data_IF_712158944394
#
_entry.id   IF_712158944394
#
_cell.length_a   1.000
_cell.length_b   1.000
_cell.length_c   1.000
_cell.angle_alpha   90.00
_cell.angle_beta   90.00
_cell.angle_gamma   90.00
#
_symmetry.space_group_name_H-M   'P 1'
#
loop_
_entity.id
_entity.type
_entity.pdbx_description
1 polymer ?
#
# COMPACT_ATOMS: atom_id res chain seq x y z
N UNK A 1 -20.65 36.32 -7.26
CA UNK A 1 -18.91 35.55 -7.61
C UNK A 1 -18.89 34.34 -7.10
N UNK A 2 -19.94 33.13 -7.47
CA UNK A 2 -19.94 32.10 -6.67
C UNK A 2 -19.24 31.09 -7.54
N UNK A 3 -18.72 30.27 -6.48
CA UNK A 3 -17.56 29.33 -6.78
C UNK A 3 -18.62 28.09 -6.97
N UNK A 4 -17.71 27.52 -8.02
CA UNK A 4 -17.92 26.18 -8.44
C UNK A 4 -18.69 25.05 -8.08
N UNK A 5 -19.66 24.63 -7.40
CA UNK A 5 -20.09 23.63 -6.37
C UNK A 5 -20.48 22.66 -7.06
N UNK A 6 -19.41 22.00 -7.52
CA UNK A 6 -19.25 20.98 -8.39
C UNK A 6 -17.92 19.85 -7.87
N UNK A 7 -17.41 19.76 -7.34
CA UNK A 7 -16.81 18.70 -6.47
C UNK A 7 -17.81 18.04 -5.76
N UNK A 8 -18.27 16.78 -6.10
CA UNK A 8 -18.76 15.52 -5.50
C UNK A 8 -18.41 15.42 -4.22
N UNK A 9 -18.87 14.97 -3.15
CA UNK A 9 -18.28 14.89 -1.78
C UNK A 9 -18.26 13.11 -1.79
N UNK A 10 -18.31 12.46 -2.39
CA UNK A 10 -18.12 10.85 -2.72
C UNK A 10 -17.44 10.25 -4.12
N UNK A 11 -16.55 9.26 -3.87
CA UNK A 11 -15.81 8.84 -5.05
C UNK A 11 -16.63 8.11 -5.94
N UNK A 12 -16.34 8.02 -6.74
CA UNK A 12 -16.70 6.99 -8.19
C UNK A 12 -18.04 6.51 -8.15
N UNK A 13 -17.97 5.37 -7.06
CA UNK A 13 -18.72 4.87 -6.74
C UNK A 13 -20.12 4.84 -6.27
N UNK A 14 -20.84 5.60 -7.06
CA UNK A 14 -22.54 5.36 -6.43
C UNK A 14 -22.96 3.53 -6.55
N UNK A 15 -22.62 3.08 -5.59
CA UNK A 15 -23.23 1.82 -5.58
C UNK A 15 -25.00 1.62 -4.55
N UNK A 16 -25.63 3.18 -4.75
CA UNK A 16 -26.89 2.96 -4.30
C UNK A 16 -27.96 2.21 -4.90
N UNK A 17 -27.22 1.92 -6.61
CA UNK A 17 -27.71 1.63 -7.77
C UNK A 17 -28.06 0.33 -7.79
N UNK A 18 -27.08 -0.67 -6.39
CA UNK A 18 -26.72 -2.40 -6.55
C UNK A 18 -27.22 -2.35 -5.07
N UNK A 19 -28.61 -3.24 -5.14
CA UNK A 19 -29.52 -3.61 -4.19
C UNK A 19 -28.34 -4.47 -3.41
N UNK A 20 -28.68 -3.25 -2.12
CA UNK A 20 -27.42 -4.19 -0.75
C UNK A 20 -28.42 -5.59 -0.63
N UNK A 21 -29.36 -6.02 -1.12
CA UNK A 21 -30.15 -7.15 -0.62
C UNK A 21 -29.39 -8.51 -1.05
N UNK A 22 -27.91 -8.61 -1.47
CA UNK A 22 -27.20 -9.57 -2.19
C UNK A 22 -25.93 -9.75 -1.49
N UNK A 23 -25.33 -9.09 -0.04
CA UNK A 23 -25.01 -9.43 0.87
C UNK A 23 -25.02 -8.05 2.19
N UNK A 24 -25.64 -9.05 3.39
CA UNK A 24 -25.75 -8.40 4.50
C UNK A 24 -24.51 -7.39 5.13
N UNK A 25 -23.86 -7.67 4.79
CA UNK A 25 -22.43 -6.72 4.74
C UNK A 25 -22.07 -6.11 3.79
N UNK A 26 -21.87 -4.77 3.58
CA UNK A 26 -20.55 -4.19 3.46
C UNK A 26 -18.95 -4.73 3.28
N UNK A 27 -18.51 -5.09 2.54
CA UNK A 27 -16.59 -5.98 2.64
C UNK A 27 -15.89 -4.84 1.74
N UNK A 28 -15.05 -4.38 2.62
CA UNK A 28 -13.84 -3.76 1.95
C UNK A 28 -12.70 -4.42 1.24
N UNK A 29 -12.38 -4.25 -0.06
CA UNK A 29 -11.54 -5.26 -0.84
C UNK A 29 -10.09 -4.01 -1.38
N UNK A 30 -9.28 -4.96 -0.98
CA UNK A 30 -7.65 -4.39 -1.23
C UNK A 30 -6.99 -5.22 -2.45
N UNK A 31 -6.55 -4.49 -3.63
CA UNK A 31 -5.51 -5.28 -4.13
C UNK A 31 -3.82 -4.52 -3.72
N UNK A 32 -2.64 -5.62 -3.50
CA UNK A 32 -2.10 -5.31 -3.07
C UNK A 32 -0.96 -5.79 -4.10
N UNK A 33 -0.26 -4.76 -4.89
CA UNK A 33 0.81 -4.87 -5.89
C UNK A 33 1.95 -5.02 -5.61
N UNK A 34 2.96 -6.19 -5.77
CA UNK A 34 4.34 -6.34 -5.30
C UNK A 34 4.13 -6.72 -4.16
N UNK A 35 3.58 -7.43 -3.85
CA UNK A 35 3.02 -7.92 -2.87
C UNK A 35 4.42 -8.51 -1.59
N UNK A 36 5.48 -9.39 -2.70
CA UNK A 36 6.71 -9.86 -2.21
C UNK A 36 6.02 -10.70 -1.44
N UNK A 37 6.50 -11.09 -0.28
CA UNK A 37 5.85 -12.37 0.77
C UNK A 37 4.60 -12.09 1.82
N UNK A 38 3.50 -10.75 1.53
CA UNK A 38 2.71 -10.35 1.88
C UNK A 38 2.89 -9.77 3.62
N UNK A 39 3.91 -9.29 3.62
CA UNK A 39 3.78 -8.16 5.00
C UNK A 39 2.43 -7.18 4.70
N UNK A 40 1.70 -6.87 3.76
CA UNK A 40 0.48 -6.14 3.66
C UNK A 40 -0.64 -6.94 3.99
N UNK A 41 -0.72 -8.32 3.04
CA UNK A 41 -1.91 -9.16 3.11
C UNK A 41 -1.54 -9.88 4.50
N UNK A 42 -0.78 -10.11 5.18
CA UNK A 42 -0.71 -10.72 6.83
C UNK A 42 -1.34 -9.90 7.70
N UNK A 43 -0.58 -8.36 7.49
CA UNK A 43 -1.40 -7.18 8.33
C UNK A 43 -3.46 -6.66 7.98
N UNK A 44 -3.55 -7.54 6.98
CA UNK A 44 -5.02 -7.54 6.56
C UNK A 44 -5.31 -8.53 7.34
N UNK A 45 -4.86 -10.10 7.36
CA UNK A 45 -5.99 -10.87 7.51
C UNK A 45 -5.69 -11.69 9.59
N UNK A 46 -4.17 -10.99 9.79
CA UNK A 46 -3.77 -11.45 10.75
C UNK A 46 -3.75 -10.78 11.91
N UNK A 47 -3.34 -9.50 11.37
CA UNK A 47 -3.30 -8.71 12.77
C UNK A 47 -4.07 -6.94 12.43
N UNK A 48 -5.15 -7.30 11.76
CA UNK A 48 -5.87 -6.08 11.77
C UNK A 48 -7.13 -6.08 12.69
N UNK A 49 -7.22 -5.03 13.69
CA UNK A 49 -8.47 -4.97 14.40
C UNK A 49 -9.80 -4.78 13.72
N UNK A 50 -9.47 -4.81 11.98
CA UNK A 50 -10.55 -4.68 10.95
C UNK A 50 -11.06 -6.07 10.20
N UNK A 51 -12.68 -6.06 10.48
CA UNK A 51 -13.04 -7.66 10.04
C UNK A 51 -12.92 -7.45 8.88
N UNK A 52 -11.75 -7.66 8.18
CA UNK A 52 -11.89 -7.80 6.75
C UNK A 52 -11.75 -9.25 6.57
N UNK A 53 -12.11 -9.74 6.06
CA UNK A 53 -12.84 -11.05 5.55
C UNK A 53 -11.50 -11.60 4.52
N UNK A 54 -10.29 -13.00 4.49
CA UNK A 54 -9.57 -13.19 3.61
C UNK A 54 -9.90 -13.53 2.07
N UNK A 55 -11.19 -13.17 2.00
CA UNK A 55 -11.55 -13.32 0.75
C UNK A 55 -11.33 -11.71 -0.42
N UNK A 56 -11.08 -10.81 0.38
CA UNK A 56 -11.63 -9.51 -0.22
C UNK A 56 -10.36 -8.57 -0.62
N UNK A 57 -9.02 -9.24 -0.21
CA UNK A 57 -7.72 -9.20 -1.00
C UNK A 57 -6.99 -9.64 -1.68
N UNK A 58 -6.18 -9.29 -2.56
CA UNK A 58 -5.34 -9.95 -3.73
C UNK A 58 -4.39 -9.81 -3.83
N UNK A 59 -3.17 -10.36 -3.86
CA UNK A 59 -1.44 -10.22 -3.66
C UNK A 59 -0.94 -10.67 -5.43
N UNK A 60 -0.49 -9.75 -5.69
CA UNK A 60 0.35 -10.08 -7.17
C UNK A 60 1.45 -10.04 -6.64
N UNK A 61 2.83 -10.93 -7.41
CA UNK A 61 4.05 -10.93 -7.09
C UNK A 61 4.71 -11.24 -8.74
N UNK A 62 5.98 -11.46 -8.87
CA UNK A 62 6.61 -12.07 -10.01
C UNK A 62 7.09 -13.09 -9.02
N UNK A 63 7.46 -12.80 -8.26
CA UNK A 63 7.51 -14.43 -7.31
C UNK A 63 6.53 -15.30 -7.34
N UNK A 64 6.37 -16.39 -6.31
CA UNK A 64 5.02 -17.19 -6.88
C UNK A 64 5.12 -17.38 -4.67
N UNK A 65 4.10 -16.86 -4.75
CA UNK A 65 3.84 -16.89 -3.16
C UNK A 65 2.40 -17.58 -2.59
N UNK A 66 1.66 -18.50 -3.47
CA UNK A 66 0.17 -18.52 -3.48
C UNK A 66 0.14 -19.63 -2.29
N UNK A 67 1.42 -20.34 -1.90
CA UNK A 67 1.38 -21.28 -0.77
C UNK A 67 1.65 -20.64 0.36
N UNK A 68 2.05 -19.48 0.58
CA UNK A 68 1.81 -18.74 1.51
C UNK A 68 1.52 -17.22 1.85
N UNK A 69 1.04 -16.59 1.07
CA UNK A 69 -0.01 -15.71 0.60
C UNK A 69 -0.89 -16.16 1.73
N UNK A 70 -1.87 -14.68 2.43
CA UNK A 70 -3.16 -15.29 3.21
C UNK A 70 -4.14 -14.90 2.29
N UNK A 71 -4.09 -14.20 1.74
CA UNK A 71 -5.63 -14.17 0.23
C UNK A 71 -5.63 -14.75 -0.77
N UNK A 72 -5.91 -14.09 -2.01
CA UNK A 72 -6.08 -14.77 -3.07
C UNK A 72 -4.48 -14.31 -3.27
N UNK A 73 -3.72 -14.81 -4.49
CA UNK A 73 -2.41 -14.75 -5.19
C UNK A 73 -2.66 -15.29 -6.79
N UNK A 74 -2.02 -14.20 -7.09
CA UNK A 74 -1.43 -14.18 -8.67
C UNK A 74 0.20 -13.88 -8.72
N UNK A 75 0.95 -14.73 -9.58
CA UNK A 75 2.05 -14.95 -9.96
C UNK A 75 2.05 -14.06 -10.94
N UNK A 76 2.31 -12.77 -11.23
CA UNK A 76 2.46 -11.78 -12.56
C UNK A 76 3.42 -11.25 -12.30
N UNK A 77 4.37 -11.09 -13.60
CA UNK A 77 5.11 -9.49 -14.12
C UNK A 77 4.39 -8.80 -14.08
N UNK A 78 4.04 -7.69 -13.21
CA UNK A 78 3.24 -6.29 -13.38
C UNK A 78 4.13 -5.20 -14.62
N UNK A 79 5.88 -5.08 -14.64
CA UNK A 79 6.54 -4.67 -15.38
C UNK A 79 6.06 -4.70 -16.76
N UNK A 80 5.50 -6.19 -17.37
CA UNK A 80 5.90 -6.40 -18.71
C UNK A 80 4.07 -6.18 -19.07
N UNK A 81 3.21 -6.68 -18.70
CA UNK A 81 1.79 -6.60 -18.99
C UNK A 81 0.87 -6.57 -18.07
N UNK A 82 0.77 -5.41 -17.43
CA UNK A 82 -0.61 -4.94 -15.97
C UNK A 82 -1.76 -5.05 -16.58
N UNK A 83 -2.30 -5.61 -17.84
CA UNK A 83 -3.68 -5.56 -18.41
C UNK A 83 -4.63 -5.75 -16.86
N UNK A 84 -5.62 -5.02 -17.18
CA UNK A 84 -6.60 -5.18 -16.06
C UNK A 84 -7.68 -6.62 -15.97
N UNK A 85 -7.73 -6.60 -17.27
CA UNK A 85 -8.37 -8.06 -17.49
C UNK A 85 -7.60 -9.33 -17.13
N UNK A 86 -6.16 -9.48 -17.23
CA UNK A 86 -5.42 -10.36 -17.43
C UNK A 86 -5.16 -10.59 -15.98
N UNK A 87 -4.74 -9.56 -15.21
CA UNK A 87 -4.83 -9.74 -13.17
C UNK A 87 -5.66 -10.29 -13.13
N UNK A 88 -7.73 -9.81 -13.14
CA UNK A 88 -8.51 -10.22 -12.65
C UNK A 88 -8.75 -11.97 -13.17
N UNK A 89 -8.65 -12.31 -13.97
CA UNK A 89 -8.51 -13.57 -14.89
C UNK A 89 -7.22 -14.22 -13.62
N UNK A 90 -6.37 -14.14 -13.58
CA UNK A 90 -5.18 -14.84 -12.53
C UNK A 90 -6.00 -15.48 -11.35
N UNK A 91 -6.25 -13.96 -10.51
CA UNK A 91 -7.17 -14.09 -9.39
C UNK A 91 -8.73 -14.68 -9.19
N UNK A 92 -9.44 -15.33 -10.50
CA UNK A 92 -10.53 -15.77 -10.27
C UNK A 92 -11.37 -14.19 -10.35
N UNK A 93 -11.56 -13.26 -10.27
CA UNK A 93 -12.17 -12.39 -10.34
C UNK A 93 -12.53 -12.11 -12.03
N UNK A 94 -14.08 -11.86 -12.06
CA UNK A 94 -14.87 -11.91 -13.44
C UNK A 94 -14.11 -10.42 -14.35
N UNK A 95 -13.23 -10.56 -15.59
CA UNK A 95 -13.09 -9.49 -16.34
C UNK A 95 -14.42 -8.33 -16.54
N UNK A 96 -13.96 -7.62 -16.22
CA UNK A 96 -15.25 -6.37 -16.57
C UNK A 96 -14.10 -5.26 -16.90
N UNK A 97 -14.69 -4.56 -17.61
CA UNK A 97 -14.51 -2.94 -18.09
C UNK A 97 -15.62 -1.76 -17.47
N UNK A 98 -14.47 -0.89 -17.30
CA UNK A 98 -15.41 0.37 -16.55
C UNK A 98 -16.79 0.70 -16.78
N UNK A 99 -17.64 -0.01 -18.03
CA UNK A 99 -19.26 -0.16 -17.89
C UNK A 99 -19.46 -1.41 -17.55
N UNK A 100 -19.32 -2.42 -16.70
CA UNK A 100 -19.44 -3.71 -16.70
C UNK A 100 -20.05 -3.93 -15.11
N UNK A 101 -20.13 -2.66 -14.54
CA UNK A 101 -20.12 -2.27 -13.74
C UNK A 101 -21.72 -1.76 -12.90
N UNK A 102 -22.28 -1.33 -14.20
CA UNK A 102 -23.29 -1.24 -13.96
C UNK A 102 -24.73 -2.65 -14.94
N UNK A 103 -24.53 -3.30 -13.91
CA UNK A 103 -25.27 -4.51 -13.81
C UNK A 103 -26.89 -4.12 -13.76
N UNK A 104 -27.73 -4.46 -14.03
CA UNK A 104 -29.50 -4.58 -14.13
C UNK A 104 -29.69 -5.28 -12.69
N UNK A 105 -30.60 -4.58 -11.85
CA UNK A 105 -30.61 -5.25 -10.67
C UNK A 105 -31.18 -6.77 -10.27
N UNK A 106 -31.38 -7.36 -11.47
CA UNK A 106 -31.94 -8.69 -11.27
C UNK A 106 -31.11 -10.05 -11.97
N UNK A 107 -30.17 -9.82 -11.93
CA UNK A 107 -29.19 -11.01 -12.30
C UNK A 107 -28.46 -11.34 -10.98
N UNK A 108 -28.47 -12.33 -10.93
CA UNK A 108 -28.39 -13.00 -9.63
C UNK A 108 -27.29 -14.00 -10.41
N UNK A 109 -25.67 -14.16 -9.81
CA UNK A 109 -24.68 -14.10 -10.25
C UNK A 109 -24.57 -15.68 -9.21
N UNK A 110 -24.96 -16.72 -9.77
CA UNK A 110 -24.24 -18.33 -8.96
C UNK A 110 -24.86 -19.02 -7.77
N UNK A 111 -24.77 -19.94 -7.72
CA UNK A 111 -25.80 -21.25 -6.41
C UNK A 111 -24.87 -20.59 -5.27
N UNK A 112 -23.85 -19.78 -4.57
CA UNK A 112 -23.62 -19.39 -3.74
C UNK A 112 -23.63 -18.17 -3.11
N UNK A 113 -24.17 -17.18 -3.99
CA UNK A 113 -25.12 -15.98 -3.38
C UNK A 113 -24.15 -14.71 -3.48
N UNK A 114 -22.87 -15.18 -3.63
CA UNK A 114 -21.27 -13.79 -3.47
C UNK A 114 -21.40 -13.29 -4.89
N UNK A 115 -21.43 -11.83 -4.54
CA UNK A 115 -20.76 -10.81 -5.62
C UNK A 115 -19.96 -10.69 -6.36
N UNK A 116 -20.34 -11.04 -7.57
CA UNK A 116 -19.63 -11.40 -8.41
C UNK A 116 -18.26 -9.89 -9.00
N UNK A 117 -17.16 -10.07 -8.53
CA UNK A 117 -16.26 -8.78 -8.69
C UNK A 117 -15.82 -8.75 -10.31
N UNK A 118 -16.16 -8.00 -10.72
CA UNK A 118 -16.16 -7.55 -12.45
C UNK A 118 -15.08 -6.61 -12.70
N UNK A 119 -13.83 -6.96 -12.71
CA UNK A 119 -12.50 -6.60 -12.99
C UNK A 119 -11.72 -6.51 -11.39
N UNK A 120 -10.37 -5.98 -12.19
CA UNK A 120 -9.68 -5.89 -10.99
C UNK A 120 -9.96 -4.59 -10.51
N UNK A 121 -11.42 -4.28 -10.08
CA UNK A 121 -11.51 -3.48 -9.08
C UNK A 121 -11.85 -3.27 -7.63
N UNK A 122 -10.98 -2.80 -6.89
CA UNK A 122 -11.20 -2.68 -4.93
C UNK A 122 -11.07 -1.05 -4.80
N UNK A 123 -11.78 -1.40 -3.40
CA UNK A 123 -11.96 0.36 -2.93
C UNK A 123 -10.35 0.98 -2.44
N UNK A 124 -9.49 -0.07 -2.07
CA UNK A 124 -7.51 0.33 -2.17
C UNK A 124 -6.69 -0.47 -3.20
N UNK A 125 -5.92 -0.31 -3.84
CA UNK A 125 -4.44 -0.45 -3.98
C UNK A 125 -3.85 0.01 -3.22
N UNK A 126 -3.17 -1.26 -2.70
CA UNK A 126 -1.49 -0.87 -2.12
C UNK A 126 -0.14 -1.33 -3.21
N UNK A 127 0.39 -0.71 -3.60
CA UNK A 127 1.57 -0.68 -4.03
C UNK A 127 3.04 -0.25 -3.51
N UNK A 128 3.78 -1.83 -3.13
CA UNK A 128 4.85 -1.77 -2.71
C UNK A 128 5.94 -1.79 -3.97
N UNK A 129 6.24 -0.66 -4.84
CA UNK A 129 6.61 -0.83 -5.95
C UNK A 129 7.81 -1.02 -5.73
N UNK A 130 9.48 -1.67 -6.69
CA UNK A 130 10.44 -2.12 -6.48
C UNK A 130 11.11 -0.95 -6.29
N UNK A 131 12.18 -1.08 -5.11
CA UNK A 131 12.96 0.06 -4.13
C UNK A 131 14.38 -0.28 -4.96
N UNK A 132 14.82 -0.91 -5.31
CA UNK A 132 16.17 -1.17 -6.43
C UNK A 132 16.67 0.30 -6.93
N UNK A 133 16.18 0.96 -7.83
CA UNK A 133 16.51 2.10 -8.24
C UNK A 133 16.53 3.20 -7.46
N UNK A 134 15.91 3.14 -5.89
CA UNK A 134 16.33 4.22 -4.72
C UNK A 134 17.20 3.84 -3.53
N UNK A 135 17.57 2.18 -3.37
CA UNK A 135 18.06 1.72 -2.64
C UNK A 135 19.33 2.56 -2.26
N UNK A 136 19.60 3.04 -0.39
CA UNK A 136 21.24 3.12 -0.36
C UNK A 136 22.43 2.72 -0.73
N UNK A 137 21.85 1.23 -0.95
CA UNK A 137 23.16 -0.04 -1.75
C UNK A 137 23.48 0.07 -2.91
N UNK A 138 22.48 0.64 -3.82
CA UNK A 138 22.11 0.89 -5.23
C UNK A 138 23.53 1.11 -5.93
N UNK A 139 24.12 2.36 -5.91
CA UNK A 139 25.30 2.84 -5.84
C UNK A 139 26.76 2.06 -5.70
N UNK A 140 26.47 0.98 -4.92
CA UNK A 140 27.53 0.31 -4.69
C UNK A 140 27.39 -0.80 -5.98
N UNK A 141 26.64 -1.20 -6.27
CA UNK A 141 26.24 -2.47 -6.99
C UNK A 141 26.31 -1.80 -8.42
N UNK A 142 25.61 -1.16 -9.09
CA UNK A 142 25.37 -0.78 -10.40
C UNK A 142 26.21 0.70 -10.37
N UNK A 143 27.48 1.10 -9.38
CA UNK A 143 28.74 1.63 -9.97
C UNK A 143 27.94 3.36 -9.64
N UNK A 144 26.84 3.79 -9.75
CA UNK A 144 26.45 5.61 -9.48
C UNK A 144 24.85 4.77 -9.11
N UNK A 145 24.07 6.24 -8.46
CA UNK A 145 23.21 6.12 -8.52
C UNK A 145 22.23 6.40 -9.62
N UNK A 146 22.59 6.83 -10.77
CA UNK A 146 22.74 7.21 -11.82
C UNK A 146 22.19 6.35 -12.77
N UNK A 147 23.04 5.14 -12.59
CA UNK A 147 23.10 3.67 -13.47
C UNK A 147 21.71 3.09 -12.56
N UNK A 148 21.74 2.77 -11.59
CA UNK A 148 20.78 2.27 -10.97
C UNK A 148 19.34 2.35 -11.45
N UNK A 149 19.15 4.16 -11.32
CA UNK A 149 18.07 4.51 -12.08
C UNK A 149 17.71 4.48 -13.42
N UNK A 150 18.88 4.31 -14.58
CA UNK A 150 18.96 3.35 -15.61
C UNK A 150 18.32 2.07 -15.74
N UNK A 151 18.76 1.38 -14.68
CA UNK A 151 18.89 0.30 -15.27
C UNK A 151 17.97 -0.75 -14.17
N UNK A 152 16.48 0.45 -13.37
CA UNK A 152 16.02 -0.44 -12.61
C UNK A 152 14.89 0.45 -12.87
N UNK A 153 13.46 -0.30 -12.85
CA UNK A 153 11.98 0.47 -13.53
C UNK A 153 11.93 1.69 -12.42
N UNK A 154 11.47 2.37 -12.73
CA UNK A 154 10.91 3.67 -12.13
C UNK A 154 9.38 4.10 -11.59
N UNK A 155 8.95 4.51 -10.94
CA UNK A 155 7.47 5.07 -10.38
C UNK A 155 7.48 6.02 -11.21
N UNK A 156 6.20 6.22 -12.34
CA UNK A 156 5.91 7.13 -13.36
C UNK A 156 4.61 7.60 -13.34
N UNK A 157 4.08 8.48 -14.39
CA UNK A 157 2.58 8.84 -14.12
C UNK A 157 2.01 7.58 -14.78
N UNK A 158 2.12 7.13 -15.28
CA UNK A 158 1.84 5.74 -15.98
C UNK A 158 1.24 4.81 -15.35
N UNK A 159 1.93 4.32 -14.09
CA UNK A 159 1.82 3.57 -13.00
C UNK A 159 0.64 4.53 -12.09
N UNK A 160 0.72 5.76 -11.91
CA UNK A 160 -0.76 6.05 -11.23
C UNK A 160 -2.17 6.26 -11.61
N UNK A 161 -1.66 6.61 -12.90
CA UNK A 161 -3.06 6.42 -13.96
C UNK A 161 -3.49 5.03 -13.60
N UNK A 162 -2.70 3.81 -14.22
CA UNK A 162 -2.85 2.91 -13.51
C UNK A 162 -3.79 2.17 -12.24
N UNK A 163 -2.97 2.86 -11.57
CA UNK A 163 -3.27 2.66 -9.79
C UNK A 163 -5.12 3.31 -9.77
N UNK A 164 -5.17 4.45 -10.34
CA UNK A 164 -6.14 5.18 -9.93
C UNK A 164 -6.99 4.55 -11.09
N UNK A 165 -6.74 3.89 -11.88
CA UNK A 165 -8.13 2.90 -13.22
C UNK A 165 -8.83 1.67 -12.59
N UNK A 166 -7.81 1.19 -11.19
CA UNK A 166 -8.30 -0.19 -10.36
C UNK A 166 -8.96 0.25 -9.06
N UNK A 167 -8.21 1.35 -8.17
CA UNK A 167 -9.36 1.81 -7.35
C UNK A 167 -9.04 3.54 -7.30
N UNK A 168 -10.28 3.71 -6.29
CA UNK A 168 -10.51 5.25 -6.23
C UNK A 168 -9.78 5.71 -4.70
N UNK A 169 -8.96 4.71 -4.73
CA UNK A 169 -8.00 5.25 -3.52
C UNK A 169 -6.79 4.48 -3.75
N UNK A 170 -5.63 4.88 -4.19
CA UNK A 170 -4.15 4.01 -3.71
C UNK A 170 -3.38 4.32 -2.99
N UNK A 171 -2.44 3.63 -2.41
CA UNK A 171 -1.21 3.66 -1.54
C UNK A 171 0.02 3.42 -2.39
N UNK A 172 1.37 3.81 -2.74
CA UNK A 172 2.35 3.61 -3.14
C UNK A 172 3.00 3.57 -1.59
N UNK A 173 4.01 2.80 -1.90
CA UNK A 173 5.20 2.99 -0.83
C UNK A 173 6.48 2.70 -1.82
N UNK A 174 7.53 3.64 -0.52
CA UNK A 174 9.07 3.37 -1.17
C UNK A 174 10.00 3.69 0.10
N UNK A 175 10.86 3.54 -0.10
CA UNK A 175 12.32 4.08 0.70
C UNK A 175 12.46 5.89 0.39
N UNK A 176 12.62 6.08 1.74
CA UNK A 176 12.80 7.76 1.79
C UNK A 176 13.64 8.22 0.46
N UNK A 177 14.40 7.28 -0.45
CA UNK A 177 15.26 8.22 -1.36
C UNK A 177 14.39 8.06 -2.76
N UNK A 178 13.48 7.72 -2.52
CA UNK A 178 12.42 7.78 -4.20
C UNK A 178 11.83 9.38 -3.81
N UNK A 179 11.37 9.51 -2.88
CA UNK A 179 10.91 10.91 -2.76
C UNK A 179 12.24 12.38 -2.83
N UNK A 180 13.49 12.16 -2.80
CA UNK A 180 14.47 12.44 -2.47
C UNK A 180 15.23 12.53 -4.21
N UNK A 181 14.64 11.53 -5.13
CA UNK A 181 14.72 11.62 -6.17
C UNK A 181 13.85 12.25 -7.07
N UNK A 182 12.57 12.34 -6.46
CA UNK A 182 11.46 13.13 -7.33
C UNK A 182 10.21 12.37 -7.76
N UNK A 183 10.32 11.03 -7.63
CA UNK A 183 10.00 9.72 -8.34
C UNK A 183 8.86 9.85 -7.20
N UNK A 184 8.62 9.42 -6.50
CA UNK A 184 7.48 9.49 -4.94
C UNK A 184 7.37 10.52 -4.49
N UNK A 185 5.96 11.02 -4.53
CA UNK A 185 5.38 12.60 -4.10
C UNK A 185 5.06 11.74 -2.72
N UNK A 186 5.82 11.88 -1.91
CA UNK A 186 4.94 11.02 -1.00
C UNK A 186 4.58 12.25 0.25
N UNK A 187 3.50 12.23 0.62
CA UNK A 187 2.65 13.30 1.59
C UNK A 187 2.55 12.48 2.76
N UNK A 188 3.35 11.24 3.69
CA UNK A 188 3.36 10.41 4.85
C UNK A 188 4.53 9.81 5.49
N UNK A 189 5.22 10.30 6.10
CA UNK A 189 6.23 9.35 6.54
C UNK A 189 6.23 8.52 7.50
N UNK A 190 6.80 7.23 7.88
CA UNK A 190 6.20 6.38 8.98
C UNK A 190 7.28 5.84 9.44
N UNK A 191 7.65 5.97 10.74
CA UNK A 191 8.80 4.81 11.42
C UNK A 191 8.46 4.09 12.72
N UNK A 192 9.13 3.35 12.87
CA UNK A 192 8.90 1.80 13.97
C UNK A 192 8.66 3.20 15.11
N UNK A 193 9.60 4.06 15.33
CA UNK A 193 9.95 4.52 17.09
C UNK A 193 8.56 5.45 16.91
N UNK A 194 8.18 6.08 16.13
CA UNK A 194 6.64 6.45 16.31
C UNK A 194 5.25 6.22 16.95
N UNK A 195 5.35 4.96 17.04
CA UNK A 195 4.86 3.21 17.80
C UNK A 195 5.29 2.64 18.76
N UNK A 196 6.34 3.47 19.38
CA UNK A 196 7.13 2.80 20.50
C UNK A 196 7.56 1.24 19.77
N UNK A 197 8.33 1.01 18.55
CA UNK A 197 8.82 -0.15 18.10
C UNK A 197 10.43 0.18 18.28
N UNK A 198 11.31 -1.21 18.57
CA UNK A 198 12.70 -0.64 18.96
C UNK A 198 13.70 -0.48 17.50
N UNK A 199 13.05 -0.36 16.10
CA UNK A 199 13.52 -0.60 15.19
C UNK A 199 12.65 0.77 14.45
N UNK A 200 14.16 1.75 13.68
CA UNK A 200 13.61 2.59 12.75
C UNK A 200 14.11 2.60 11.24
N UNK A 201 12.74 1.75 10.74
CA UNK A 201 12.06 1.45 9.49
C UNK A 201 11.30 2.75 8.50
N UNK A 202 11.99 3.71 8.53
CA UNK A 202 11.27 4.67 7.74
C UNK A 202 10.69 4.12 6.28
N UNK A 203 9.75 4.62 5.76
CA UNK A 203 8.88 4.66 4.83
C UNK A 203 8.53 5.83 4.57
N UNK A 204 8.26 5.99 2.95
CA UNK A 204 7.09 6.80 2.50
C UNK A 204 6.52 6.32 1.98
N UNK A 205 5.32 7.11 1.60
CA UNK A 205 3.74 6.90 1.23
C UNK A 205 3.43 7.90 0.37
N UNK A 206 2.81 7.65 -1.06
CA UNK A 206 2.03 8.70 -1.77
C UNK A 206 0.81 8.07 -1.62
N UNK A 207 -0.29 8.74 -1.45
CA UNK A 207 -1.63 8.59 -0.58
C UNK A 207 -2.85 9.28 -1.47
N UNK A 208 -3.58 8.61 -2.12
CA UNK A 208 -4.60 9.92 -2.72
C UNK A 208 -5.65 10.48 -1.54
N UNK A 209 -5.63 10.22 -0.25
CA UNK A 209 -6.09 10.67 0.92
C UNK A 209 -4.70 11.12 1.78
N UNK A 210 -5.35 12.15 2.68
CA UNK A 210 -4.33 12.64 3.47
C UNK A 210 -3.84 12.08 4.88
N UNK A 211 -2.80 11.35 5.06
CA UNK A 211 -2.21 10.81 6.17
C UNK A 211 -1.32 11.42 6.97
N UNK A 212 -1.69 11.55 8.47
CA UNK A 212 -0.15 12.45 8.98
C UNK A 212 0.74 11.50 9.21
N UNK A 213 2.19 11.91 8.76
CA UNK A 213 3.06 11.77 9.26
C UNK A 213 3.53 10.85 10.84
N UNK A 214 3.90 9.95 10.66
CA UNK A 214 3.44 9.15 11.95
C UNK A 214 5.52 8.56 12.25
N UNK A 215 6.14 9.48 12.26
CA UNK A 215 7.44 9.66 12.08
C UNK A 215 8.31 10.38 13.62
N UNK A 216 9.22 9.78 14.28
CA UNK A 216 10.01 10.01 15.41
C UNK A 216 11.24 10.04 15.22
N UNK A 217 12.31 11.07 15.22
CA UNK A 217 13.73 10.75 14.87
C UNK A 217 14.19 10.27 16.29
N UNK A 218 15.31 9.05 16.33
CA UNK A 218 16.13 8.65 17.75
C UNK A 218 16.75 7.42 17.37
N UNK A 219 17.31 6.86 17.90
CA UNK A 219 18.12 5.52 17.79
C UNK A 219 17.34 4.59 18.69
N UNK A 220 17.49 3.44 17.64
CA UNK A 220 16.41 2.07 17.59
C UNK A 220 17.34 1.12 18.50
N UNK A 221 16.82 0.58 18.96
CA UNK A 221 17.29 -0.54 19.90
C UNK A 221 17.89 -1.87 19.03
N UNK A 222 17.02 -1.84 17.68
CA UNK A 222 16.73 -3.04 16.82
C UNK A 222 17.64 -2.43 15.45
N UNK A 223 18.52 -2.26 15.20
CA UNK A 223 19.41 -2.25 13.63
C UNK A 223 18.80 -2.57 12.59
N UNK A 224 17.99 -2.29 11.41
CA UNK A 224 17.74 -2.54 9.99
C UNK A 224 19.15 -2.64 9.20
N UNK A 225 20.13 -3.48 9.44
CA UNK A 225 21.40 -3.25 8.98
C UNK A 225 21.05 -4.20 7.80
N UNK A 226 22.13 -3.81 6.66
CA UNK A 226 21.41 -4.68 5.51
C UNK A 226 22.90 -5.48 4.91
N UNK A 227 23.96 -5.03 5.53
CA UNK A 227 25.03 -4.79 5.85
C UNK A 227 26.12 -6.30 6.59
N UNK A 228 25.47 -6.18 8.08
CA UNK A 228 25.49 -6.93 8.97
C UNK A 228 24.90 -8.45 9.36
N UNK A 229 25.26 -9.14 10.46
CA UNK A 229 24.83 -10.69 10.76
C UNK A 229 23.87 -10.13 11.71
N UNK A 230 22.70 -9.43 11.64
CA UNK A 230 21.63 -9.36 12.41
C UNK A 230 20.73 -10.76 12.36
N UNK A 231 20.16 -10.95 13.57
CA UNK A 231 18.96 -11.97 13.92
C UNK A 231 17.87 -11.80 12.90
N UNK A 232 17.90 -12.82 12.33
CA UNK A 232 16.59 -12.72 11.38
C UNK A 232 15.50 -12.86 12.50
N UNK A 233 15.42 -13.88 13.30
CA UNK A 233 14.20 -13.85 14.44
C UNK A 233 13.92 -13.34 15.15
N UNK A 234 15.16 -12.06 15.66
CA UNK A 234 14.83 -10.30 16.21
C UNK A 234 14.04 -10.02 15.61
N UNK A 235 14.20 -9.69 14.54
CA UNK A 235 13.96 -8.53 13.55
C UNK A 235 12.39 -9.11 13.22
N UNK A 236 12.15 -10.49 13.07
CA UNK A 236 10.85 -10.86 12.49
C UNK A 236 10.00 -10.68 13.86
N UNK A 237 10.63 -10.74 14.65
CA UNK A 237 9.59 -10.72 15.82
C UNK A 237 9.12 -9.19 15.98
N UNK A 238 9.98 -8.60 16.10
CA UNK A 238 10.03 -6.92 16.27
C UNK A 238 9.05 -6.42 15.40
N UNK A 239 8.78 -6.59 14.15
CA UNK A 239 8.14 -6.24 12.83
C UNK A 239 6.66 -7.15 12.73
N UNK A 240 6.47 -8.36 13.69
CA UNK A 240 5.62 -8.85 13.89
C UNK A 240 5.56 -9.55 12.44
N UNK A 241 6.38 -10.16 12.25
CA UNK A 241 6.33 -11.02 10.40
C UNK A 241 6.73 -12.18 11.01
N UNK A 242 6.88 -13.34 10.10
CA UNK A 242 7.55 -14.76 9.76
C UNK A 242 8.85 -14.76 9.66
N UNK A 243 9.28 -15.20 10.74
CA UNK A 243 11.31 -15.53 10.70
C UNK A 243 11.59 -16.52 9.29
N UNK A 244 10.29 -17.30 9.22
CA UNK A 244 10.88 -18.30 8.05
C UNK A 244 10.45 -17.76 6.28
N UNK A 245 10.61 -16.38 6.36
CA UNK A 245 10.53 -15.35 4.97
C UNK A 245 12.23 -15.05 4.82
N UNK A 246 13.14 -15.79 5.94
CA UNK A 246 14.76 -15.04 5.82
C UNK A 246 14.62 -13.96 5.84
N UNK A 247 15.27 -13.41 5.67
CA UNK A 247 16.34 -12.16 5.81
C UNK A 247 16.51 -10.97 5.21
N UNK A 248 16.31 -11.13 3.63
CA UNK A 248 15.31 -10.36 3.12
C UNK A 248 13.93 -10.31 3.04
N UNK A 249 13.22 -10.97 2.88
CA UNK A 249 11.80 -11.27 3.32
C UNK A 249 11.18 -10.71 4.48
N UNK A 250 12.15 -10.38 5.97
CA UNK A 250 12.18 -9.91 6.96
C UNK A 250 12.56 -8.79 6.74
N UNK A 251 13.35 -8.16 5.86
CA UNK A 251 13.60 -6.90 5.62
C UNK A 251 12.73 -5.87 5.11
N UNK A 252 12.30 -6.92 3.98
CA UNK A 252 11.51 -5.79 3.02
C UNK A 252 9.76 -5.74 3.32
N UNK A 253 9.37 -6.84 3.98
CA UNK A 253 7.71 -6.88 4.50
C UNK A 253 7.51 -5.54 5.41
N UNK A 254 6.32 -5.05 4.83
CA UNK A 254 5.95 -4.01 5.87
C UNK A 254 5.56 -4.27 7.16
N UNK A 255 6.08 -3.53 8.06
CA UNK A 255 5.64 -4.22 9.47
C UNK A 255 4.12 -3.83 9.53
N UNK A 256 2.94 -4.59 10.36
CA UNK A 256 1.76 -4.40 10.46
C UNK A 256 1.28 -3.28 11.41
N UNK A 257 1.70 -2.32 11.82
CA UNK A 257 1.58 -1.27 12.58
C UNK A 257 1.42 -0.21 11.45
N UNK A 258 2.28 0.08 10.70
CA UNK A 258 2.23 0.89 9.30
C UNK A 258 1.03 0.92 8.58
N UNK A 259 0.51 -0.97 8.06
CA UNK A 259 -0.78 -1.01 7.09
C UNK A 259 -1.87 -0.61 8.00
N UNK A 260 -1.90 -0.51 9.32
CA UNK A 260 -3.21 -0.44 10.29
C UNK A 260 -3.29 1.38 10.10
N UNK A 261 -1.83 2.10 10.74
CA UNK A 261 -1.77 3.61 10.30
C UNK A 261 -2.40 4.34 9.06
N UNK A 262 -1.62 3.64 7.52
CA UNK A 262 -2.24 4.12 6.61
C UNK A 262 -3.73 4.23 6.55
N UNK A 263 -3.94 2.61 6.76
CA UNK A 263 -5.32 2.12 6.03
C UNK A 263 -6.54 2.82 7.33
N UNK A 264 -5.99 3.48 8.35
CA UNK A 264 -7.32 3.93 9.17
C UNK A 264 -7.66 6.09 9.17
N UNK A 265 -6.40 5.86 7.86
CA UNK A 265 -6.90 7.17 6.91
C UNK A 265 -7.37 7.95 5.83
N UNK A 266 -8.00 6.38 5.35
CA UNK A 266 -8.41 6.01 3.83
C UNK A 266 -9.77 5.92 4.20
N UNK A 267 -10.36 7.13 3.47
CA UNK A 267 -12.11 7.24 3.58
C UNK A 267 -12.96 6.16 3.21
N UNK A 268 -12.61 4.72 2.35
CA UNK A 268 -12.95 3.91 2.22
C UNK A 268 -12.84 2.51 3.38
N UNK A 269 -12.05 3.02 4.44
CA UNK A 269 -11.98 2.17 5.44
C UNK A 269 -12.27 2.26 7.15
N UNK A 270 -13.51 1.67 7.30
CA UNK A 270 -13.85 1.85 9.20
C UNK A 270 -12.47 1.31 9.76
N UNK A 271 -11.87 1.70 10.18
CA UNK A 271 -10.71 1.67 11.55
C UNK A 271 -10.77 2.44 12.21
N UNK A 272 -10.16 1.73 13.40
CA UNK A 272 -9.44 2.93 14.44
C UNK A 272 -7.45 3.12 14.36
N UNK A 273 -6.81 4.49 14.41
CA UNK A 273 -5.96 4.36 14.54
C UNK A 273 -4.93 3.83 15.65
N UNK A 274 -4.06 3.18 14.77
CA UNK A 274 -2.80 2.59 16.50
C UNK A 274 -2.52 3.67 16.64
N UNK A 275 -2.24 3.74 18.43
CA UNK A 275 -1.07 4.67 19.25
C UNK A 275 -0.27 4.70 18.69
N UNK A 276 0.11 6.45 19.29
CA UNK A 276 1.57 6.74 18.55
C UNK A 276 2.04 7.15 20.25
N UNK A 277 3.42 7.36 20.22
CA UNK A 277 3.87 7.86 21.73
C UNK A 277 4.05 9.00 21.71
N UNK A 278 3.76 10.19 20.82
CA UNK A 278 3.91 11.34 20.29
C UNK A 278 2.06 12.01 21.01
N UNK A 279 1.63 11.28 21.14
CA UNK A 279 -0.20 12.34 21.08
C UNK A 279 -0.15 12.14 22.19
N UNK A 280 0.64 13.39 22.72
CA UNK A 280 -0.21 14.12 24.28
C UNK A 280 -1.09 15.62 23.57
N UNK A 281 -1.66 15.80 23.96
CA UNK A 281 -3.09 16.65 23.81
C UNK A 281 -2.14 18.01 23.13
N UNK A 282 -1.31 18.28 23.44
CA UNK A 282 -0.11 19.40 22.61
C UNK A 282 -0.01 19.76 21.29
N UNK A 283 0.00 18.50 20.75
CA UNK A 283 0.38 18.10 19.24
C UNK A 283 -0.77 18.64 18.36
N UNK A 284 -2.02 19.17 18.77
CA UNK A 284 -3.07 19.27 17.77
C UNK A 284 -2.92 20.88 17.70
N UNK A 285 -1.84 21.38 18.15
CA UNK A 285 -1.80 23.08 17.77
C UNK A 285 -0.92 23.17 16.80
N UNK A 286 0.29 22.47 15.76
CA UNK A 286 0.90 22.50 15.07
C UNK A 286 0.98 21.95 13.73
N UNK A 287 0.40 22.38 12.66
CA UNK A 287 1.02 21.77 11.23
C UNK A 287 -0.08 21.03 10.63
N UNK A 288 -1.29 21.45 10.10
CA UNK A 288 -1.54 20.25 9.53
C UNK A 288 -1.45 21.27 8.01
N UNK A 289 -0.45 19.73 7.10
CA UNK A 289 -0.25 20.40 5.58
C UNK A 289 0.38 21.39 5.02
N UNK A 290 1.84 21.54 5.40
CA UNK A 290 2.84 22.68 4.63
C UNK A 290 3.81 21.70 4.97
N UNK A 291 4.04 20.48 3.97
CA UNK A 291 5.60 20.67 3.33
C UNK A 291 5.37 21.30 2.14
N UNK A 292 6.70 22.63 2.38
CA UNK A 292 6.98 22.94 1.20
C UNK A 292 7.92 21.80 0.30
N UNK A 293 7.88 22.16 -0.97
CA UNK A 293 8.47 21.87 -2.41
C UNK A 293 9.70 22.75 -1.84
N UNK A 294 11.06 22.02 -1.62
CA UNK A 294 12.03 22.62 -1.21
C UNK A 294 12.57 23.22 -2.60
N UNK A 295 12.50 24.68 -2.64
CA UNK A 295 13.45 25.38 -3.58
C UNK A 295 14.71 25.58 -2.31
N UNK A 296 16.19 24.72 -2.99
CA UNK A 296 17.02 25.49 -2.92
C UNK A 296 18.01 24.60 -3.37
N UNK A 297 18.24 24.66 -4.26
CA UNK A 297 19.98 24.33 -4.76
C UNK A 297 21.29 25.39 -4.04
N UNK A 298 21.88 24.56 -3.67
CA UNK A 298 23.28 25.34 -3.05
C UNK A 298 24.10 25.57 -4.38
N UNK A 299 24.43 26.65 -4.75
CA UNK A 299 25.41 27.15 -5.64
C UNK A 299 26.77 26.28 -5.35
N UNK A 300 27.83 25.94 -5.55
CA UNK A 300 29.06 25.64 -5.73
C UNK A 300 29.69 26.49 -4.34
#
# INVERSE_FOLDING_TARGET
>A
MIRPDELRETPRFDRSDVPQEWTTKWRFQVVDLFSGRGGVGLSLFDKAPLPIEPRVFAGFDIEDYSDTYPGRFAQADLLDDPSLEGLAEKVGMPPGGYDSIRVPRNVVDDEYGLPVLRGLTADVVWCSFPCQAYSSLSPTYYGSQEAALEANPRITDELRDFLTDIAPHYILENVPRATKIGDLDANVRVNGLAFGKPYDYERHFETTFPVPDAYVNGEPEVTIDTRGDQSVAELADAKGVPAEWGKQGVRSALPPVYVHWILSHCPAVPSLAPKRIDHDLSSFADGVGRHQMWPEIRPS
#
